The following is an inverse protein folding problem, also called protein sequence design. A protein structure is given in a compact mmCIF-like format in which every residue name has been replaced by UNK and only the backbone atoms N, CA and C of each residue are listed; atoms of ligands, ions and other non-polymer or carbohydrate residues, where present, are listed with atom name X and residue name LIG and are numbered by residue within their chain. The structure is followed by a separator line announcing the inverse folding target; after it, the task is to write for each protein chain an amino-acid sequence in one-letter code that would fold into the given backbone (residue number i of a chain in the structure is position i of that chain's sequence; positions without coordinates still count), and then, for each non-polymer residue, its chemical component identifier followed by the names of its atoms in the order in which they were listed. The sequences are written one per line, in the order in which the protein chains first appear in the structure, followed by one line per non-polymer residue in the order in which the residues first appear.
data_IF_040622312161
#
_entry.id   IF_040622312161
#
_cell.length_a   1.000
_cell.length_b   1.000
_cell.length_c   1.000
_cell.angle_alpha   90.00
_cell.angle_beta   90.00
_cell.angle_gamma   90.00
#
_symmetry.space_group_name_H-M   'P 1'
#
loop_
_entity.id
_entity.type
_entity.pdbx_description
1 polymer ?
#
# COMPACT_ATOMS: atom_id res chain seq x y z
N UNK A 1 -3.18 -13.31 36.13
CA UNK A 1 -1.73 -12.68 35.03
C UNK A 1 -0.91 -13.75 34.11
N UNK A 2 -1.68 -13.74 32.56
CA UNK A 2 -1.23 -14.23 31.82
C UNK A 2 0.04 -13.64 30.96
N UNK A 3 1.26 -13.87 30.47
CA UNK A 3 2.45 -13.58 30.17
C UNK A 3 2.64 -13.25 29.03
N UNK A 4 1.14 -13.24 28.17
CA UNK A 4 1.31 -13.24 26.45
C UNK A 4 1.62 -11.90 26.41
N UNK A 5 1.62 -10.74 26.85
CA UNK A 5 1.40 -9.24 26.64
C UNK A 5 1.73 -8.07 25.65
N UNK A 6 2.34 -8.90 24.65
CA UNK A 6 3.47 -8.49 23.60
C UNK A 6 3.29 -8.58 21.94
N UNK A 7 2.75 -9.48 21.87
CA UNK A 7 2.96 -10.32 20.32
C UNK A 7 1.90 -10.18 19.62
N UNK A 8 0.49 -10.43 20.07
CA UNK A 8 -0.91 -10.34 19.36
C UNK A 8 -0.98 -9.06 18.28
N UNK A 9 0.06 -8.78 17.56
CA UNK A 9 -0.27 -7.97 16.72
C UNK A 9 -0.44 -8.30 14.81
N UNK A 10 -1.32 -9.50 14.91
CA UNK A 10 -1.46 -9.46 13.44
C UNK A 10 -1.95 -8.61 12.35
N UNK A 11 -1.45 -8.41 11.96
CA UNK A 11 -1.16 -7.48 10.12
C UNK A 11 -1.76 -7.86 9.50
N UNK A 12 -2.81 -7.40 8.60
CA UNK A 12 -2.72 -7.87 7.15
C UNK A 12 -2.71 -6.94 6.08
N UNK A 13 -1.95 -6.93 5.40
CA UNK A 13 -2.06 -6.23 3.78
C UNK A 13 -2.82 -6.64 2.93
N UNK A 14 -3.91 -5.83 2.69
CA UNK A 14 -5.13 -5.69 1.86
C UNK A 14 -5.19 -4.94 0.35
N UNK A 15 -5.46 -5.77 -0.60
CA UNK A 15 -4.95 -4.58 -2.11
C UNK A 15 -6.64 -4.04 -1.41
N UNK A 16 -6.44 -3.47 -1.98
CA UNK A 16 -7.99 -2.46 -1.67
C UNK A 16 -8.95 -2.64 -3.52
N UNK A 17 -8.11 -3.70 -4.18
CA UNK A 17 -8.65 -4.16 -5.54
C UNK A 17 -9.22 -5.37 -5.44
N UNK A 18 -10.10 -6.09 -5.98
CA UNK A 18 -10.71 -6.80 -5.50
C UNK A 18 -11.76 -6.71 -3.97
N UNK A 19 -12.87 -6.16 -4.03
CA UNK A 19 -14.01 -6.08 -3.15
C UNK A 19 -13.49 -6.07 -1.36
N UNK A 20 -12.66 -5.30 -0.88
CA UNK A 20 -12.46 -5.42 0.60
C UNK A 20 -13.79 -4.84 1.28
N UNK A 21 -14.58 -5.88 1.61
CA UNK A 21 -15.81 -5.77 2.12
C UNK A 21 -16.19 -6.03 3.55
N UNK A 22 -17.13 -5.57 3.84
CA UNK A 22 -17.28 -5.69 5.67
C UNK A 22 -17.62 -7.37 5.98
N UNK A 23 -17.78 -8.10 5.21
CA UNK A 23 -17.83 -9.59 5.60
C UNK A 23 -16.34 -10.33 5.95
N UNK A 24 -15.57 -9.43 5.06
CA UNK A 24 -14.17 -9.73 4.78
C UNK A 24 -13.13 -9.24 5.99
N UNK A 25 -13.50 -7.98 6.39
CA UNK A 25 -13.30 -7.58 7.52
C UNK A 25 -13.64 -8.17 8.88
N UNK A 26 -14.64 -8.59 9.04
CA UNK A 26 -15.54 -9.30 10.28
C UNK A 26 -14.75 -10.58 10.18
N UNK A 27 -14.48 -11.41 9.39
CA UNK A 27 -13.83 -12.67 9.49
C UNK A 27 -12.22 -12.31 9.72
N UNK A 28 -11.50 -11.07 9.73
CA UNK A 28 -10.23 -10.60 9.71
C UNK A 28 -10.30 -10.49 11.42
N UNK A 29 -11.24 -9.56 11.82
CA UNK A 29 -11.53 -9.15 13.40
C UNK A 29 -11.50 -10.24 14.05
N UNK A 30 -12.60 -11.50 13.46
CA UNK A 30 -12.37 -12.70 14.01
C UNK A 30 -11.48 -13.68 14.24
N UNK A 31 -10.38 -13.54 13.25
CA UNK A 31 -9.24 -13.89 13.48
C UNK A 31 -7.89 -13.23 14.06
N UNK A 32 -8.21 -12.48 15.03
CA UNK A 32 -7.09 -11.41 15.59
C UNK A 32 -6.57 -10.08 15.20
N UNK A 33 -7.22 -9.75 14.06
CA UNK A 33 -6.14 -8.76 13.40
C UNK A 33 -6.68 -7.32 14.09
N UNK A 34 -5.94 -6.67 14.17
CA UNK A 34 -6.02 -5.12 14.93
C UNK A 34 -5.57 -4.40 13.79
N UNK A 35 -4.98 -4.30 12.58
CA UNK A 35 -4.16 -3.39 12.32
C UNK A 35 -4.18 -3.71 11.06
N UNK A 36 -5.25 -3.04 9.66
CA UNK A 36 -5.24 -3.03 8.02
C UNK A 36 -4.03 -1.95 7.60
N UNK A 37 -2.80 -2.98 6.46
CA UNK A 37 -1.86 -2.06 6.22
C UNK A 37 -2.30 -2.08 5.01
N UNK A 38 -2.66 -0.54 4.33
CA UNK A 38 -3.28 -0.26 3.08
C UNK A 38 -2.16 0.39 2.02
N UNK A 39 -1.44 0.09 1.16
CA UNK A 39 -0.84 1.01 -0.29
C UNK A 39 -2.00 1.70 -0.97
N UNK A 40 -1.67 2.70 -0.21
CA UNK A 40 -2.41 3.90 -1.03
C UNK A 40 -1.74 4.46 -2.48
N UNK A 41 -0.43 4.40 -2.23
CA UNK A 41 0.93 5.06 -3.43
C UNK A 41 0.43 6.40 -3.50
N UNK A 42 -0.58 6.88 -3.88
CA UNK A 42 -0.74 8.47 -4.25
C UNK A 42 -2.57 9.18 -4.02
N UNK A 43 -2.26 10.45 -3.77
CA UNK A 43 -3.35 10.95 -3.88
C UNK A 43 -4.63 11.54 -5.03
N UNK A 44 -3.28 10.94 -6.15
CA UNK A 44 -3.53 11.04 -7.83
C UNK A 44 -3.96 10.06 -8.02
N UNK A 45 -4.86 10.17 -8.78
CA UNK A 45 -5.77 8.76 -9.53
C UNK A 45 -4.53 8.49 -10.74
N UNK A 46 -4.03 9.42 -11.04
CA UNK A 46 -3.26 9.70 -12.02
C UNK A 46 -1.99 8.72 -12.26
N UNK A 47 -1.35 9.36 -10.35
CA UNK A 47 -0.13 8.90 -10.55
C UNK A 47 -0.04 6.93 -10.05
N UNK A 48 -1.73 6.79 -9.18
CA UNK A 48 -1.66 5.58 -8.67
C UNK A 48 -2.13 5.03 -9.95
N UNK A 49 -2.61 5.22 -10.97
CA UNK A 49 -3.72 3.97 -11.77
C UNK A 49 -2.27 4.08 -13.15
N UNK A 50 -2.13 4.97 -14.03
CA UNK A 50 -1.31 5.38 -14.66
C UNK A 50 0.10 5.19 -14.86
N UNK A 51 0.70 5.71 -13.45
CA UNK A 51 2.30 5.53 -12.85
C UNK A 51 2.31 4.16 -12.68
N UNK A 52 1.46 4.17 -11.22
CA UNK A 52 1.87 2.37 -10.34
C UNK A 52 1.10 1.33 -10.98
N UNK A 53 -0.25 1.98 -11.56
CA UNK A 53 -0.52 0.45 -12.37
C UNK A 53 -1.47 -0.06 -11.62
N UNK A 54 -1.46 0.62 -10.18
CA UNK A 54 -2.82 -0.32 -9.37
C UNK A 54 -3.80 -0.23 -9.27
N UNK A 55 -4.71 0.47 -10.44
CA UNK A 55 -6.20 0.04 -10.38
C UNK A 55 -7.20 0.32 -9.04
N UNK A 56 -6.96 1.49 -8.52
CA UNK A 56 -7.87 1.88 -7.38
C UNK A 56 -8.26 2.85 -7.42
N UNK A 57 -9.01 3.01 -7.47
CA UNK A 57 -9.91 4.59 -7.00
C UNK A 57 -9.70 5.51 -5.59
N UNK A 58 -10.13 6.52 -5.71
CA UNK A 58 -10.24 7.24 -4.30
C UNK A 58 -11.36 6.75 -3.24
N UNK A 59 -12.26 6.39 -4.17
CA UNK A 59 -14.04 6.31 -3.03
C UNK A 59 -13.37 5.28 -2.74
N UNK A 60 -13.06 3.61 -3.24
CA UNK A 60 -12.69 2.51 -2.81
C UNK A 60 -11.93 2.67 -1.81
N UNK A 61 -10.89 3.37 -1.69
CA UNK A 61 -9.56 3.91 -0.54
C UNK A 61 -10.91 4.52 0.34
N UNK A 62 -11.35 5.31 0.52
CA UNK A 62 -12.54 5.67 1.55
C UNK A 62 -13.47 4.91 2.21
N UNK A 63 -13.82 4.21 1.51
CA UNK A 63 -14.79 3.37 1.74
C UNK A 63 -14.01 1.92 2.95
N UNK A 64 -12.85 1.65 2.21
CA UNK A 64 -12.01 0.98 3.49
C UNK A 64 -11.63 1.29 4.00
N UNK A 65 -11.24 2.52 4.55
CA UNK A 65 -10.95 3.17 6.04
C UNK A 65 -11.90 3.70 6.46
N UNK A 66 -13.39 4.24 6.28
CA UNK A 66 -14.62 4.24 6.40
C UNK A 66 -15.01 2.84 7.71
N UNK A 67 -14.75 1.72 6.91
CA UNK A 67 -15.60 0.16 7.08
C UNK A 67 -14.17 -0.02 8.16
N UNK A 68 -12.78 0.24 8.63
CA UNK A 68 -12.23 -0.01 9.33
C UNK A 68 -12.58 0.56 10.39
N UNK A 69 -12.20 1.92 10.38
CA UNK A 69 -13.11 2.82 11.82
C UNK A 69 -14.40 2.44 11.81
N UNK A 70 -15.26 2.01 11.38
CA UNK A 70 -16.64 1.70 11.88
C UNK A 70 -16.68 0.23 12.92
N UNK A 71 -15.49 -0.19 12.70
CA UNK A 71 -15.33 -1.86 13.22
C UNK A 71 -14.34 -1.84 14.38
N UNK A 72 -13.31 -0.41 14.43
CA UNK A 72 -12.07 -0.44 15.16
C UNK A 72 -11.30 -0.80 14.88
N UNK A 73 -10.60 -1.49 14.19
CA UNK A 73 -9.78 -1.58 12.86
C UNK A 73 -8.84 -0.62 12.78
N UNK A 74 -7.19 -0.71 13.30
CA UNK A 74 -6.33 0.23 13.29
C UNK A 74 -6.15 0.01 11.84
N UNK A 75 -5.83 1.39 11.16
CA UNK A 75 -5.16 1.53 9.40
C UNK A 75 -3.77 2.23 9.38
N UNK A 76 -2.64 1.54 8.90
CA UNK A 76 -1.74 2.20 7.79
C UNK A 76 -2.05 2.72 6.26
N UNK A 77 -1.76 3.95 5.94
CA UNK A 77 -1.28 4.34 4.69
C UNK A 77 0.07 4.10 4.75
N UNK A 78 0.21 3.35 3.50
CA UNK A 78 1.45 3.95 2.87
C UNK A 78 0.90 4.68 1.41
N UNK A 79 2.09 5.55 1.36
CA UNK A 79 2.19 6.40 0.01
C UNK A 79 3.84 6.70 -0.51
N UNK A 80 4.13 6.53 -1.68
CA UNK A 80 5.02 7.06 -2.27
C UNK A 80 5.02 8.58 -3.12
N UNK A 81 6.26 8.91 -2.75
CA UNK A 81 6.39 10.49 -2.97
C UNK A 81 7.82 10.54 -3.98
N UNK A 82 7.62 11.41 -4.79
CA UNK A 82 8.59 11.68 -6.00
C UNK A 82 8.55 10.74 -7.32
N UNK A 83 6.99 10.11 -7.32
CA UNK A 83 7.44 9.64 -8.20
C UNK A 83 7.67 10.10 -9.84
N UNK A 84 7.86 9.08 -10.75
CA UNK A 84 7.99 9.47 -12.10
C UNK A 84 7.45 10.15 -12.49
N UNK A 85 7.19 11.53 -13.10
CA UNK A 85 6.28 12.90 -13.68
C UNK A 85 5.16 12.74 -12.44
N UNK A 86 5.50 13.06 -11.46
CA UNK A 86 4.45 13.26 -9.97
C UNK A 86 5.09 14.70 -10.20
N UNK A 87 3.58 15.42 -10.26
CA UNK A 87 3.92 17.01 -9.83
C UNK A 87 3.73 17.53 -8.75
N UNK A 88 3.96 18.46 -7.89
CA UNK A 88 3.90 19.46 -7.00
C UNK A 88 2.22 19.41 -6.63
N UNK A 89 1.52 19.54 -7.24
CA UNK A 89 0.19 19.33 -6.87
C UNK A 89 -0.63 17.95 -6.62
N UNK A 90 0.00 16.87 -7.51
CA UNK A 90 -0.42 16.08 -7.15
C UNK A 90 0.36 15.11 -5.62
N UNK A 91 1.64 15.97 -5.50
CA UNK A 91 2.05 15.67 -3.98
C UNK A 91 1.14 16.21 -3.14
N UNK A 92 0.84 18.10 -3.30
CA UNK A 92 -0.40 18.05 -2.24
C UNK A 92 -1.50 17.18 -1.91
N UNK A 93 -2.02 16.66 -3.28
CA UNK A 93 -3.51 15.73 -3.34
C UNK A 93 -2.97 14.97 -2.80
N UNK A 94 -1.70 14.05 -2.44
CA UNK A 94 -1.67 12.76 -1.80
C UNK A 94 -1.83 12.94 0.09
N UNK A 95 -1.03 14.25 0.18
CA UNK A 95 -1.20 15.10 1.57
C UNK A 95 -2.90 15.12 2.30
N UNK A 96 -3.32 16.04 1.14
CA UNK A 96 -4.92 16.17 1.64
C UNK A 96 -5.91 14.76 1.65
N UNK A 97 -5.53 13.93 0.97
CA UNK A 97 -6.17 12.49 0.51
C UNK A 97 -6.01 11.81 2.04
N UNK A 98 -4.68 11.90 2.18
CA UNK A 98 -4.46 11.11 3.86
C UNK A 98 -5.05 12.39 5.37
N UNK A 99 -5.03 13.37 5.07
CA UNK A 99 -6.52 14.24 5.80
C UNK A 99 -7.69 13.40 5.74
N UNK A 100 -8.30 13.22 4.67
CA UNK A 100 -9.55 12.60 4.30
C UNK A 100 -10.06 11.00 4.84
N UNK A 101 -8.83 10.03 4.63
CA UNK A 101 -8.73 9.04 4.90
C UNK A 101 -8.71 8.75 6.19
N UNK A 102 -8.17 9.70 6.68
CA UNK A 102 -7.85 9.68 8.72
C UNK A 102 -7.30 8.00 8.87
N UNK A 103 -5.87 7.63 8.34
CA UNK A 103 -5.32 6.82 8.73
C UNK A 103 -5.04 6.59 10.29
N UNK A 104 -4.90 5.91 11.08
CA UNK A 104 -4.13 5.79 12.26
C UNK A 104 -2.73 6.31 12.87
N UNK A 105 -2.09 5.75 10.94
CA UNK A 105 -0.23 5.87 10.83
C UNK A 105 -0.68 6.23 9.50
N UNK A 106 -0.16 7.36 8.68
CA UNK A 106 0.20 7.56 7.36
C UNK A 106 1.68 7.15 7.83
N UNK A 107 2.58 6.26 6.41
CA UNK A 107 3.49 6.49 6.12
C UNK A 107 4.04 6.90 4.90
N UNK A 108 4.78 8.16 4.82
CA UNK A 108 5.56 8.02 3.52
C UNK A 108 6.79 8.14 2.88
N UNK A 109 6.83 7.05 1.89
CA UNK A 109 8.11 6.34 1.13
C UNK A 109 8.81 7.65 0.40
N UNK A 110 9.92 7.32 0.20
CA UNK A 110 10.85 8.74 -1.05
C UNK A 110 10.96 8.11 -1.98
N UNK A 111 10.43 7.57 -3.30
CA UNK A 111 10.24 7.31 -4.35
C UNK A 111 11.92 7.16 -4.63
N UNK A 112 13.10 5.54 -4.99
CA UNK A 112 13.94 5.32 -4.93
C UNK A 112 14.17 4.58 -6.73
N UNK A 113 14.82 4.79 -7.45
CA UNK A 113 14.72 4.47 -8.83
C UNK A 113 16.04 3.25 -8.53
N UNK A 114 15.51 1.68 -7.86
CA UNK A 114 16.45 1.06 -8.15
C UNK A 114 15.89 0.09 -9.70
N UNK A 115 15.26 0.28 -10.49
CA UNK A 115 14.86 -1.03 -11.35
C UNK A 115 15.74 -0.64 -12.03
N UNK A 116 15.97 0.49 -12.60
CA UNK A 116 17.19 0.77 -13.67
C UNK A 116 18.49 0.97 -13.52
N UNK A 117 19.19 1.00 -12.57
CA UNK A 117 20.06 0.86 -11.74
C UNK A 117 20.52 -0.49 -11.84
N UNK A 118 19.56 -1.53 -11.51
CA UNK A 118 19.56 -2.94 -10.67
C UNK A 118 20.08 -3.08 -12.31
N UNK A 119 19.56 -3.08 -13.63
CA UNK A 119 19.58 -3.65 -14.77
C UNK A 119 21.25 -3.29 -15.07
N UNK A 120 21.29 -2.02 -15.17
CA UNK A 120 23.01 -1.57 -15.44
C UNK A 120 23.84 -2.06 -14.30
N UNK A 121 23.27 -2.31 -13.57
CA UNK A 121 24.34 -3.19 -12.44
C UNK A 121 24.73 -4.94 -12.47
N UNK A 122 24.01 -4.95 -13.68
CA UNK A 122 23.76 -6.44 -14.29
C UNK A 122 23.16 -7.17 -12.72
N UNK A 123 22.66 -6.62 -12.01
CA UNK A 123 21.98 -7.50 -11.06
C UNK A 123 20.49 -8.34 -11.06
N UNK A 124 19.92 -7.62 -12.23
CA UNK A 124 18.59 -7.87 -12.83
C UNK A 124 18.55 -7.90 -14.13
N UNK A 125 17.56 -8.90 -14.74
CA UNK A 125 17.30 -9.31 -16.52
C UNK A 125 16.02 -7.22 -16.55
N UNK A 126 16.54 -6.77 -17.69
CA UNK A 126 15.63 -5.89 -18.23
C UNK A 126 14.03 -6.41 -17.99
N UNK A 127 14.05 -7.61 -18.05
CA UNK A 127 12.65 -7.68 -17.81
C UNK A 127 12.38 -7.55 -16.17
N UNK A 128 12.77 -7.42 -15.16
CA UNK A 128 12.47 -7.24 -13.63
C UNK A 128 11.10 -6.45 -13.38
N UNK A 129 10.61 -5.84 -14.30
CA UNK A 129 9.56 -4.99 -14.02
C UNK A 129 8.34 -5.62 -14.15
N UNK A 130 8.30 -7.09 -15.09
CA UNK A 130 6.98 -7.53 -15.60
C UNK A 130 6.96 -8.62 -14.34
N UNK A 131 7.35 -8.76 -13.91
CA UNK A 131 7.43 -9.88 -12.99
C UNK A 131 6.83 -10.08 -11.99
N UNK A 132 6.44 -8.25 -11.58
CA UNK A 132 6.38 -7.79 -9.92
C UNK A 132 4.95 -7.82 -9.41
N UNK A 133 4.07 -8.71 -9.20
CA UNK A 133 3.20 -8.99 -8.53
C UNK A 133 3.41 -9.08 -6.72
N UNK A 134 4.27 -9.70 -6.64
CA UNK A 134 4.79 -10.15 -5.18
C UNK A 134 6.14 -10.48 -5.43
N UNK A 135 7.40 -10.53 -5.06
CA UNK A 135 8.69 -11.19 -5.26
C UNK A 135 9.11 -12.37 -5.80
N UNK A 136 9.63 -12.54 -6.88
CA UNK A 136 10.24 -13.88 -7.06
C UNK A 136 11.57 -13.24 -8.03
N UNK A 137 12.22 -13.40 -7.31
CA UNK A 137 13.85 -13.13 -7.90
C UNK A 137 14.71 -14.45 -8.48
N UNK A 138 14.62 -14.43 -9.83
CA UNK A 138 15.16 -15.40 -10.69
C UNK A 138 16.69 -14.75 -10.58
N UNK A 139 17.85 -15.43 -9.88
CA UNK A 139 19.13 -15.50 -10.38
C UNK A 139 19.64 -15.36 -11.56
N UNK A 140 20.31 -14.18 -11.80
CA UNK A 140 20.87 -14.61 -13.21
C UNK A 140 22.06 -15.30 -13.12
N UNK A 141 22.06 -16.86 -13.86
CA UNK A 141 23.13 -17.46 -13.58
C UNK A 141 24.02 -17.29 -14.60
N UNK A 142 25.26 -17.05 -14.13
CA UNK A 142 26.31 -16.77 -14.73
C UNK A 142 27.14 -17.85 -15.80
#
# INVERSE_FOLDING_TARGET
MSIFSRADCFYAQAPVKGVFDEDRLIALKEAGIKEIRVGIESGSERMRNDIHKKGVTNEQCLTLFELCRKHDVQTIAYNMLGGPTETKEELKETFRFNVKLKPNKPIFFVYQTLTHDLAEMGLVDQDYNRSCGYCAVRPVDR
#
